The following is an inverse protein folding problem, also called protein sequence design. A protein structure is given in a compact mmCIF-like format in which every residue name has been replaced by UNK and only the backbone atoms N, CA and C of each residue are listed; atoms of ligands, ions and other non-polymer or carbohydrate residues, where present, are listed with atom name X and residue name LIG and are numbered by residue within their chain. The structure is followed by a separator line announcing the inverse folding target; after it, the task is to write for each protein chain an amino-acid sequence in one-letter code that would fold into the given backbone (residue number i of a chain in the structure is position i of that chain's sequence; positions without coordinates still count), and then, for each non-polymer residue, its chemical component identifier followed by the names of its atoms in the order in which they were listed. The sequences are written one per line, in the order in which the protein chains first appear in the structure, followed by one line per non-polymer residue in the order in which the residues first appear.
data_IF_092855648662
#
_entry.id   IF_092855648662
#
_cell.length_a   1.000
_cell.length_b   1.000
_cell.length_c   1.000
_cell.angle_alpha   90.00
_cell.angle_beta   90.00
_cell.angle_gamma   90.00
#
_symmetry.space_group_name_H-M   'P 1'
#
loop_
_entity.id
_entity.type
_entity.pdbx_description
1 polymer ?
#
# COMPACT_ATOMS: atom_id res chain seq x y z
N UNK A 1 -16.70 8.01 14.85
CA UNK A 1 -17.24 8.28 15.45
C UNK A 1 -18.50 9.14 14.54
N UNK A 2 -18.95 10.44 15.05
CA UNK A 2 -19.88 11.66 14.85
C UNK A 2 -21.08 10.70 13.49
N UNK A 3 -20.38 10.18 12.40
CA UNK A 3 -21.70 9.96 11.44
C UNK A 3 -21.52 8.61 11.40
N UNK A 4 -20.47 7.37 12.21
CA UNK A 4 -20.74 6.29 12.36
C UNK A 4 -20.31 5.65 10.70
N UNK A 5 -19.03 6.00 10.24
CA UNK A 5 -18.70 5.71 9.28
C UNK A 5 -17.06 5.03 8.81
N UNK A 6 -16.54 4.40 8.30
CA UNK A 6 -15.18 4.05 8.12
C UNK A 6 -14.29 4.97 7.60
N UNK A 7 -13.25 4.71 7.79
CA UNK A 7 -12.06 5.57 6.92
C UNK A 7 -11.04 4.65 6.26
N UNK A 8 -10.00 5.27 5.56
CA UNK A 8 -9.35 3.87 5.11
C UNK A 8 -7.83 5.45 4.74
N UNK A 9 -6.70 5.14 5.83
CA UNK A 9 -5.79 6.41 5.80
C UNK A 9 -4.66 5.85 4.46
N UNK A 10 -3.76 7.07 4.38
CA UNK A 10 -2.96 7.40 3.17
C UNK A 10 -1.94 7.14 3.18
N UNK A 11 -0.45 7.17 2.48
CA UNK A 11 0.94 6.98 2.78
C UNK A 11 1.20 6.60 4.37
N UNK A 12 0.95 6.50 5.36
CA UNK A 12 1.65 5.62 6.76
C UNK A 12 0.17 5.03 7.40
N UNK A 13 0.48 3.76 7.59
CA UNK A 13 -0.01 3.49 8.96
C UNK A 13 -1.02 4.34 9.82
N UNK A 14 -2.12 4.50 9.72
CA UNK A 14 -3.12 5.27 11.14
C UNK A 14 -3.83 4.64 11.19
N UNK A 15 -4.02 3.31 11.26
CA UNK A 15 -5.22 2.42 11.77
C UNK A 15 -5.42 3.22 13.43
N UNK A 16 -4.25 2.98 13.79
CA UNK A 16 -4.22 3.75 15.41
C UNK A 16 -4.88 4.90 15.68
N UNK A 17 -5.24 5.90 14.68
CA UNK A 17 -5.31 6.98 15.03
C UNK A 17 -7.26 6.95 15.67
N UNK A 18 -7.64 6.22 15.19
CA UNK A 18 -9.12 5.83 15.57
C UNK A 18 -9.21 4.12 15.48
N UNK A 19 -9.00 3.68 16.59
CA UNK A 19 -9.30 1.82 16.41
C UNK A 19 -11.03 2.12 16.69
N UNK A 20 -11.54 1.00 15.64
CA UNK A 20 -12.31 0.89 15.38
C UNK A 20 -13.10 1.41 14.35
N UNK A 21 -12.76 2.61 13.69
CA UNK A 21 -13.13 3.52 12.97
C UNK A 21 -12.13 3.51 11.36
N UNK A 22 -10.86 3.06 11.58
CA UNK A 22 -9.82 3.01 10.27
C UNK A 22 -9.98 1.71 9.35
N UNK A 23 -10.35 1.03 8.63
CA UNK A 23 -10.41 -0.25 8.18
C UNK A 23 -8.92 -0.87 7.99
N UNK A 24 -8.14 0.24 7.53
CA UNK A 24 -7.11 0.26 6.96
C UNK A 24 -6.56 1.44 6.62
N UNK A 25 -5.13 1.71 5.87
CA UNK A 25 -4.34 2.65 5.70
C UNK A 25 -3.09 2.28 3.91
N UNK A 26 -3.76 2.76 3.40
CA UNK A 26 -2.89 2.67 1.98
C UNK A 26 -1.51 2.88 2.26
N UNK A 27 -0.42 2.40 2.53
CA UNK A 27 1.08 2.87 2.35
C UNK A 27 2.17 3.24 1.45
N UNK A 28 2.52 4.01 1.23
CA UNK A 28 3.23 4.63 0.48
C UNK A 28 4.72 4.32 0.76
N UNK A 29 5.93 3.16 0.61
CA UNK A 29 6.43 2.79 1.02
C UNK A 29 8.12 3.26 0.35
N UNK A 30 7.90 5.06 0.58
CA UNK A 30 8.94 5.90 0.45
C UNK A 30 9.68 5.62 1.04
N UNK A 31 10.36 5.26 2.29
CA UNK A 31 11.28 4.81 3.05
C UNK A 31 12.25 3.38 2.12
N UNK A 32 11.42 2.46 1.69
CA UNK A 32 12.11 1.50 0.72
C UNK A 32 13.13 2.10 -0.49
N UNK A 33 11.79 3.22 -1.19
CA UNK A 33 12.86 3.83 -2.10
C UNK A 33 13.68 4.68 -2.13
N UNK A 34 13.72 5.80 -1.08
CA UNK A 34 14.65 6.20 -0.43
C UNK A 34 15.78 5.39 -0.17
N UNK A 35 15.96 4.51 0.91
CA UNK A 35 17.09 3.11 1.09
C UNK A 35 17.14 2.60 -0.50
N UNK A 36 16.53 2.26 -1.06
CA UNK A 36 17.27 1.50 -2.25
C UNK A 36 18.34 2.44 -3.32
N UNK A 37 17.11 3.73 -3.66
CA UNK A 37 18.11 4.49 -4.22
C UNK A 37 19.59 4.65 -3.73
N UNK A 38 19.81 5.29 -2.38
CA UNK A 38 20.62 5.49 -1.30
C UNK A 38 21.85 4.19 -1.59
N UNK A 39 21.16 2.99 -1.64
CA UNK A 39 21.89 1.71 -1.46
C UNK A 39 22.63 1.60 -3.14
N UNK A 40 21.96 1.64 -3.91
CA UNK A 40 22.56 1.48 -5.43
C UNK A 40 23.57 2.57 -5.81
N UNK A 41 23.55 3.79 -5.05
CA UNK A 41 24.48 4.69 -5.45
C UNK A 41 25.88 4.47 -4.65
N UNK A 42 25.65 4.13 -3.31
CA UNK A 42 27.48 3.44 -2.76
C UNK A 42 27.58 2.62 -3.62
N UNK A 43 26.49 1.15 -4.07
CA UNK A 43 27.19 -0.05 -4.74
C UNK A 43 27.57 0.55 -6.24
N UNK A 44 27.68 1.89 -6.24
CA UNK A 44 27.92 2.57 -8.09
C UNK A 44 27.01 1.77 -8.99
N UNK A 45 25.43 1.15 -8.49
CA UNK A 45 24.23 0.77 -9.60
C UNK A 45 23.93 2.06 -9.90
N UNK A 46 23.88 3.22 -9.34
CA UNK A 46 22.30 3.87 -9.41
C UNK A 46 22.35 4.53 -10.81
N UNK A 47 21.12 4.44 -11.20
CA UNK A 47 20.79 4.71 -12.90
C UNK A 47 19.91 5.87 -12.86
N UNK A 48 19.82 7.09 -13.34
CA UNK A 48 18.85 7.97 -13.70
C UNK A 48 17.86 7.61 -14.51
N UNK A 49 16.64 8.39 -14.16
CA UNK A 49 15.50 7.75 -14.62
C UNK A 49 14.03 8.10 -13.71
N UNK A 50 13.36 7.30 -14.49
CA UNK A 50 11.80 6.94 -13.35
C UNK A 50 11.75 6.01 -12.85
N UNK A 51 11.98 5.56 -11.41
CA UNK A 51 11.93 4.35 -11.12
C UNK A 51 10.28 4.19 -10.26
N UNK A 52 9.67 3.09 -10.36
CA UNK A 52 8.11 2.81 -10.40
C UNK A 52 8.30 1.99 -9.37
N UNK A 53 7.17 2.45 -8.33
CA UNK A 53 7.44 1.21 -7.02
C UNK A 53 5.53 1.13 -6.66
N UNK A 54 5.70 -0.28 -7.05
CA UNK A 54 4.30 -0.08 -7.24
C UNK A 54 3.62 -1.83 -5.91
N UNK A 55 2.78 -2.49 -6.43
CA UNK A 55 2.39 -3.90 -5.74
C UNK A 55 3.62 -4.97 -5.75
N UNK A 56 4.09 -5.20 -6.61
CA UNK A 56 5.43 -6.00 -6.94
C UNK A 56 6.88 -6.13 -6.09
N UNK A 57 6.79 -5.04 -5.85
CA UNK A 57 8.36 -4.43 -5.45
C UNK A 57 8.12 -3.74 -3.53
N UNK A 58 7.12 -4.34 -2.84
CA UNK A 58 6.41 -3.52 -1.85
C UNK A 58 6.68 -2.00 -2.00
N UNK A 59 6.30 -1.51 -2.94
CA UNK A 59 6.48 0.42 -2.93
C UNK A 59 5.21 0.79 -2.02
N UNK A 60 4.08 0.22 -2.79
CA UNK A 60 2.66 0.45 -2.06
C UNK A 60 1.97 -1.16 -1.02
N UNK A 61 0.92 -0.69 -0.16
CA UNK A 61 0.54 -1.80 0.22
C UNK A 61 -0.17 -1.34 1.18
N UNK A 62 -1.15 -1.83 1.85
CA UNK A 62 -2.35 -1.86 3.00
C UNK A 62 -1.61 -2.48 4.07
N UNK A 63 -2.46 -1.73 5.51
CA UNK A 63 -1.89 -2.50 6.81
C UNK A 63 -2.41 -2.83 7.61
N UNK A 64 -2.38 -4.17 7.85
CA UNK A 64 -2.52 -4.62 8.63
C UNK A 64 -2.06 -4.83 10.44
N UNK A 65 -2.63 -4.57 11.30
CA UNK A 65 -2.24 -4.53 13.02
C UNK A 65 -3.44 -4.96 14.09
N UNK A 66 -2.89 -5.07 14.97
CA UNK A 66 -4.02 -5.11 16.12
C UNK A 66 -5.10 -4.31 15.89
N UNK A 67 -5.00 -2.56 15.72
CA UNK A 67 -5.92 -1.59 15.02
C UNK A 67 -7.06 -2.07 14.66
N UNK A 68 -6.39 -2.55 13.51
CA UNK A 68 -7.63 -3.31 12.41
C UNK A 68 -8.39 -4.36 12.13
N UNK A 69 -7.52 -5.39 12.32
CA UNK A 69 -7.48 -6.82 12.63
C UNK A 69 -9.07 -7.59 12.59
N UNK A 70 -9.55 -6.65 13.73
CA UNK A 70 -10.88 -7.22 14.30
C UNK A 70 -11.93 -6.41 13.59
N UNK A 71 -11.45 -5.48 12.78
CA UNK A 71 -12.69 -4.95 11.58
C UNK A 71 -12.80 -5.73 10.37
N UNK A 72 -12.06 -6.39 9.71
CA UNK A 72 -11.85 -6.91 8.42
C UNK A 72 -12.49 -8.19 8.48
N UNK A 73 -13.15 -8.60 8.00
CA UNK A 73 -14.22 -9.76 7.49
C UNK A 73 -13.30 -10.85 6.96
N UNK A 74 -12.49 -11.89 7.69
CA UNK A 74 -11.72 -12.64 6.44
C UNK A 74 -11.55 -13.36 5.27
N UNK A 75 -13.09 -13.04 4.43
CA UNK A 75 -13.14 -13.46 3.14
C UNK A 75 -12.97 -12.18 2.48
N UNK A 76 -13.43 -10.82 2.83
CA UNK A 76 -13.11 -9.87 2.44
C UNK A 76 -11.40 -9.80 2.32
N UNK A 77 -10.40 -10.02 3.13
CA UNK A 77 -9.18 -10.24 3.25
C UNK A 77 -8.51 -11.25 2.07
N UNK A 78 -9.08 -11.86 2.04
CA UNK A 78 -8.79 -12.72 0.65
C UNK A 78 -9.63 -12.55 -0.69
N UNK A 79 -10.20 -11.94 -0.55
CA UNK A 79 -10.35 -11.08 -2.28
C UNK A 79 -9.91 -10.28 -2.19
N UNK A 80 -8.86 -9.02 -1.28
CA UNK A 80 -8.06 -8.03 -1.66
C UNK A 80 -7.12 -8.81 -1.98
N UNK A 81 -6.56 -10.17 -1.20
CA UNK A 81 -5.11 -10.54 -1.92
C UNK A 81 -5.44 -10.74 -2.72
N UNK A 82 -6.43 -11.91 -3.29
CA UNK A 82 -6.24 -12.81 -4.53
C UNK A 82 -6.78 -11.30 -5.74
N UNK A 83 -7.06 -10.08 -5.68
CA UNK A 83 -7.03 -8.70 -6.00
C UNK A 83 -5.37 -8.22 -6.36
N UNK A 84 -4.66 -8.38 -5.02
CA UNK A 84 -3.24 -8.10 -4.80
C UNK A 84 -2.55 -8.49 -6.09
N UNK A 85 -2.86 -10.37 -5.95
CA UNK A 85 -2.29 -11.22 -7.03
C UNK A 85 -2.56 -10.68 -8.08
N UNK A 86 -3.59 -10.73 -8.53
CA UNK A 86 -4.18 -10.42 -9.95
C UNK A 86 -3.44 -9.20 -10.62
N UNK A 87 -3.20 -8.40 -10.11
CA UNK A 87 -2.66 -7.00 -10.36
C UNK A 87 -1.36 -7.40 -10.45
N UNK A 88 -0.69 -7.83 -9.65
CA UNK A 88 0.79 -8.08 -9.89
C UNK A 88 1.31 -9.10 -10.96
N UNK A 89 0.14 -10.17 -11.20
CA UNK A 89 0.52 -11.26 -12.36
C UNK A 89 -0.10 -9.98 -14.02
N UNK A 90 -0.42 -8.56 -13.13
CA UNK A 90 -0.89 -8.46 -14.87
C UNK A 90 -2.52 -8.64 -15.02
N UNK A 91 -3.14 -9.49 -14.57
CA UNK A 91 -4.29 -9.59 -15.13
C UNK A 91 -5.19 -9.07 -14.68
N UNK A 92 -4.87 -7.93 -13.20
CA UNK A 92 -6.22 -6.60 -13.79
C UNK A 92 -5.25 -5.92 -13.99
N UNK A 93 -5.35 -4.82 -15.01
CA UNK A 93 -4.68 -3.51 -15.04
C UNK A 93 -5.15 -2.56 -14.20
N UNK A 94 -4.35 -1.66 -13.31
CA UNK A 94 -4.80 -0.84 -13.20
C UNK A 94 -4.23 0.74 -13.40
N UNK A 95 -5.55 1.39 -14.07
CA UNK A 95 -5.47 2.79 -15.17
C UNK A 95 -5.00 3.81 -14.01
N UNK A 96 -3.69 4.62 -14.54
CA UNK A 96 -3.69 6.18 -14.51
C UNK A 96 -4.25 7.11 -14.59
N UNK A 97 -5.39 6.85 -13.62
CA UNK A 97 -6.54 8.27 -13.44
C UNK A 97 -5.96 9.38 -14.47
N UNK A 98 -4.67 9.37 -14.36
CA UNK A 98 -4.12 10.61 -14.83
C UNK A 98 -3.63 11.15 -16.51
N UNK A 99 -3.44 9.93 -16.66
CA UNK A 99 -3.04 9.48 -17.81
C UNK A 99 -3.88 9.78 -18.87
N UNK A 100 -3.59 10.44 -20.44
CA UNK A 100 -4.60 11.20 -21.15
C UNK A 100 -4.81 9.86 -22.29
#
# INVERSE_FOLDING_TARGET
EQYNKFVIGVDSNQNWVKPGFVLTSMVKRVDNAVYQIIADLIKGQFQGGIHVYGLENDGVGYAMDQHNEKLIDPEALKEVEAAKQKIIKGEIEVTDAMAK
#
